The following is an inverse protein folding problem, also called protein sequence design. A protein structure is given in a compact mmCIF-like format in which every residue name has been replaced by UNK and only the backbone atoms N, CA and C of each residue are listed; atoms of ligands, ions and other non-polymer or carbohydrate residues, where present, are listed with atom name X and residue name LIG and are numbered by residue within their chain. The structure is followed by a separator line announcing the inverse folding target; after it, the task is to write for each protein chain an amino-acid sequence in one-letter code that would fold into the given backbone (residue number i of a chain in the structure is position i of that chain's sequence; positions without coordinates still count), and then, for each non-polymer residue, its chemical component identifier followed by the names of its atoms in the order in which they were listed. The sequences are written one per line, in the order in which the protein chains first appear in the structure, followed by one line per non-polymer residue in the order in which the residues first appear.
data_IF_668866970051
#
_entry.id   IF_668866970051
#
_cell.length_a   1.000
_cell.length_b   1.000
_cell.length_c   1.000
_cell.angle_alpha   90.00
_cell.angle_beta   90.00
_cell.angle_gamma   90.00
#
_symmetry.space_group_name_H-M   'P 1'
#
loop_
_entity.id
_entity.type
_entity.pdbx_description
1 polymer ?
#
# COMPACT_ATOMS: atom_id res chain seq x y z
N UNK A 1 -7.76 -3.48 -13.61
CA UNK A 1 -7.03 -3.21 -12.21
C UNK A 1 -6.32 -1.98 -12.36
N UNK A 2 -6.61 -1.12 -10.85
CA UNK A 2 -5.80 -0.32 -11.30
C UNK A 2 -4.05 -0.20 -10.19
N UNK A 3 -3.44 0.56 -10.72
CA UNK A 3 -1.89 1.02 -9.82
C UNK A 3 -1.71 2.09 -9.20
N UNK A 4 -1.66 2.02 -8.28
CA UNK A 4 -1.42 3.08 -7.07
C UNK A 4 0.27 3.51 -6.97
N UNK A 5 1.39 4.31 -7.31
CA UNK A 5 2.55 4.50 -6.59
C UNK A 5 2.57 5.46 -5.24
N UNK A 6 3.22 4.30 -4.07
CA UNK A 6 3.00 4.28 -3.17
C UNK A 6 4.44 4.88 -2.40
N UNK A 7 5.28 5.95 -1.75
CA UNK A 7 6.08 6.09 -0.73
C UNK A 7 6.60 4.85 -0.01
N UNK A 8 7.78 4.58 0.39
CA UNK A 8 8.26 3.66 1.03
C UNK A 8 8.19 4.70 2.60
N UNK A 9 8.14 4.20 3.64
CA UNK A 9 7.98 3.04 4.22
C UNK A 9 6.34 2.75 3.79
N UNK A 10 5.94 3.46 3.71
CA UNK A 10 4.16 2.83 3.59
C UNK A 10 3.48 1.90 2.17
N UNK A 11 4.21 1.38 1.12
CA UNK A 11 4.01 0.89 0.44
C UNK A 11 4.50 -0.97 0.86
N UNK A 12 5.23 -0.72 1.59
CA UNK A 12 5.72 -1.99 2.59
C UNK A 12 4.70 -2.46 3.57
N UNK A 13 4.39 -1.20 4.12
CA UNK A 13 3.64 -0.99 5.36
C UNK A 13 1.88 -2.01 4.46
N UNK A 14 1.98 -1.54 3.59
CA UNK A 14 0.45 -1.92 3.28
C UNK A 14 0.38 -3.21 2.97
N UNK A 15 1.43 -3.90 1.97
CA UNK A 15 1.33 -5.34 1.88
C UNK A 15 1.79 -6.29 3.23
N UNK A 16 2.60 -5.64 3.64
CA UNK A 16 3.12 -6.50 4.71
C UNK A 16 3.23 -6.35 6.26
N UNK A 17 2.75 -4.89 6.57
CA UNK A 17 2.93 -4.37 7.87
C UNK A 17 1.45 -4.15 8.48
N UNK A 18 0.43 -4.61 7.43
CA UNK A 18 -0.90 -4.52 8.07
C UNK A 18 -1.73 -3.11 8.04
N UNK A 19 -0.97 -2.65 7.07
CA UNK A 19 -1.50 -1.07 6.95
C UNK A 19 -2.90 -0.84 6.09
N UNK A 20 -3.99 -1.00 6.62
CA UNK A 20 -5.19 -0.95 5.81
C UNK A 20 -6.10 0.10 5.64
N UNK A 21 -5.27 1.07 5.45
CA UNK A 21 -6.07 2.43 4.79
C UNK A 21 -4.30 3.34 4.31
N UNK A 22 -4.82 4.07 3.35
CA UNK A 22 -3.61 4.93 2.03
C UNK A 22 -4.45 6.09 2.23
N UNK A 23 -4.08 7.14 2.98
CA UNK A 23 -4.29 8.63 3.01
C UNK A 23 -3.53 9.69 2.20
N UNK A 24 -4.26 10.32 1.53
CA UNK A 24 -4.54 11.61 0.54
C UNK A 24 -5.15 12.40 0.68
N UNK A 25 -4.62 13.15 0.23
CA UNK A 25 -5.04 14.76 0.41
C UNK A 25 -6.55 14.93 -0.47
N UNK A 26 -6.88 14.27 -1.47
CA UNK A 26 -8.12 14.24 -2.06
C UNK A 26 -8.51 12.64 -2.43
N UNK A 27 -9.41 12.62 -2.98
CA UNK A 27 -10.35 11.17 -3.85
C UNK A 27 -9.52 11.01 -4.68
N UNK A 28 -8.80 10.16 -5.07
CA UNK A 28 -8.47 10.00 -6.18
C UNK A 28 -8.66 8.77 -6.76
N UNK A 29 -9.48 8.02 -5.89
CA UNK A 29 -10.23 6.91 -7.00
C UNK A 29 -11.60 6.66 -7.71
N UNK A 30 -11.75 7.78 -6.99
CA UNK A 30 -13.54 8.20 -7.65
C UNK A 30 -14.44 7.30 -6.83
N UNK A 31 -15.26 6.80 -7.68
CA UNK A 31 -15.54 5.53 -7.25
C UNK A 31 -15.46 4.35 -7.26
N UNK A 32 -14.24 4.10 -8.11
CA UNK A 32 -13.49 3.01 -8.23
C UNK A 32 -13.83 2.08 -7.18
N UNK A 33 -13.93 1.15 -7.20
CA UNK A 33 -13.76 -0.24 -5.80
C UNK A 33 -13.00 -1.60 -6.39
N UNK A 34 -11.97 -2.27 -6.14
CA UNK A 34 -11.62 -3.42 -6.46
C UNK A 34 -10.15 -3.19 -6.53
N UNK A 35 -9.18 -4.42 -7.09
CA UNK A 35 -8.28 -4.72 -7.41
C UNK A 35 -7.60 -3.28 -7.45
N UNK A 36 -6.34 -3.13 -6.70
CA UNK A 36 -5.32 -2.03 -6.67
C UNK A 36 -3.75 -2.41 -6.84
N UNK A 37 -2.83 -3.11 -7.65
CA UNK A 37 -1.44 -2.86 -7.14
C UNK A 37 -0.97 -1.97 -6.66
N UNK A 38 -0.01 -2.32 -5.96
CA UNK A 38 1.23 -1.38 -5.48
C UNK A 38 2.53 -1.24 -5.99
N UNK A 39 2.61 -0.21 -5.90
CA UNK A 39 4.21 0.30 -6.92
C UNK A 39 5.02 1.13 -6.12
N UNK A 40 6.24 0.92 -5.80
CA UNK A 40 6.99 1.24 -4.72
C UNK A 40 8.31 2.91 -5.25
N UNK A 41 7.46 3.87 -4.98
CA UNK A 41 7.83 5.32 -5.47
C UNK A 41 9.40 5.28 -5.26
N UNK A 42 10.49 5.91 -6.56
CA UNK A 42 11.67 6.28 -6.47
C UNK A 42 11.86 7.21 -5.28
N UNK A 43 10.71 7.96 -4.70
CA UNK A 43 11.05 8.83 -3.27
C UNK A 43 10.64 8.31 -2.16
N UNK A 44 11.17 8.48 -1.10
CA UNK A 44 11.15 8.09 0.08
C UNK A 44 9.95 9.53 1.10
N UNK A 45 9.26 8.62 1.95
CA UNK A 45 8.47 9.87 2.43
C UNK A 45 9.25 10.06 3.62
N UNK A 46 8.90 11.82 4.06
CA UNK A 46 9.51 12.50 4.74
C UNK A 46 9.08 12.65 6.14
N UNK A 47 9.46 12.86 6.97
CA UNK A 47 8.89 13.40 8.56
C UNK A 47 8.45 11.97 9.30
N UNK A 48 8.38 10.50 9.05
CA UNK A 48 7.69 9.47 9.24
C UNK A 48 7.92 9.69 10.50
N UNK A 49 6.50 9.43 11.13
CA UNK A 49 6.22 9.55 12.84
C UNK A 49 4.90 8.80 13.22
N UNK A 50 5.00 7.31 13.36
CA UNK A 50 3.76 6.48 13.08
C UNK A 50 3.99 5.04 14.12
N UNK A 51 3.24 5.21 15.29
CA UNK A 51 3.07 4.39 16.01
C UNK A 51 2.89 3.07 15.48
N UNK A 52 2.30 2.96 14.90
CA UNK A 52 1.34 1.91 13.82
C UNK A 52 3.03 1.21 13.00
N UNK A 53 3.41 2.07 12.36
CA UNK A 53 4.62 1.49 11.52
C UNK A 53 5.62 1.07 12.59
N UNK A 54 6.03 2.02 13.67
CA UNK A 54 6.88 1.25 14.60
C UNK A 54 6.49 -0.23 15.22
N UNK A 55 5.64 -0.37 15.51
CA UNK A 55 4.74 -2.02 16.12
C UNK A 55 5.11 -3.11 14.48
N UNK A 56 4.38 -2.68 13.65
CA UNK A 56 4.71 -3.82 12.04
C UNK A 56 6.49 -3.62 12.03
N UNK A 57 7.26 -3.13 11.93
CA UNK A 57 8.54 -2.57 12.15
C UNK A 57 9.04 -3.87 12.89
N UNK A 58 8.68 -3.54 14.33
CA UNK A 58 9.30 -4.53 15.16
C UNK A 58 8.72 -5.99 15.18
N UNK A 59 7.67 -6.28 14.70
CA UNK A 59 6.93 -7.41 14.26
C UNK A 59 8.52 -7.93 13.21
N UNK A 60 8.32 -7.28 12.56
CA UNK A 60 9.13 -8.15 10.71
C UNK A 60 10.58 -8.47 11.67
N UNK A 61 11.00 -7.27 12.76
CA UNK A 61 12.08 -7.82 13.26
C UNK A 61 11.98 -9.08 13.62
N UNK A 62 11.10 -9.55 14.77
CA UNK A 62 11.03 -10.71 15.70
C UNK A 62 11.23 -12.19 14.69
N UNK A 63 10.72 -11.74 13.34
CA UNK A 63 10.70 -13.24 12.30
C UNK A 63 11.61 -13.89 12.01
N UNK A 64 12.10 -15.01 12.27
CA UNK A 64 12.98 -15.74 12.22
C UNK A 64 13.90 -15.37 11.03
N UNK A 65 13.42 -14.80 9.67
CA UNK A 65 13.79 -14.63 8.21
C UNK A 65 14.00 -13.47 8.54
N UNK A 66 14.01 -12.80 9.22
CA UNK A 66 14.46 -10.93 9.29
C UNK A 66 16.08 -10.70 8.71
N UNK A 67 16.38 -10.08 8.23
CA UNK A 67 17.61 -9.70 8.71
C UNK A 67 17.55 -7.91 8.67
N UNK A 68 18.51 -8.38 10.33
CA UNK A 68 18.20 -7.07 11.10
C UNK A 68 18.98 -5.83 10.63
N UNK A 69 20.30 -6.26 9.58
CA UNK A 69 20.98 -5.26 8.91
C UNK A 69 20.04 -4.55 8.10
N UNK A 70 18.86 -4.86 7.57
CA UNK A 70 17.89 -4.20 6.01
C UNK A 70 16.43 -4.23 6.53
N UNK A 71 16.23 -2.36 6.38
CA UNK A 71 15.14 -2.22 6.47
C UNK A 71 14.04 -2.89 5.36
N UNK A 72 12.91 -3.50 5.46
CA UNK A 72 12.26 -3.84 4.68
C UNK A 72 11.90 -2.56 3.53
N UNK A 73 11.29 -1.90 3.95
CA UNK A 73 11.13 -0.86 3.03
C UNK A 73 12.51 -0.24 2.02
N UNK A 74 13.43 -0.46 2.68
CA UNK A 74 14.42 0.15 1.54
C UNK A 74 14.76 -0.75 0.08
N UNK A 75 13.83 -1.74 0.11
CA UNK A 75 13.86 -2.51 -0.53
C UNK A 75 12.79 -2.33 -2.37
N UNK A 76 13.00 -2.71 -3.41
CA UNK A 76 11.97 -3.12 -4.56
C UNK A 76 11.72 -1.43 -5.09
N UNK A 77 12.38 -0.62 -4.45
CA UNK A 77 11.93 0.40 -5.59
C UNK A 77 11.75 0.58 -7.02
N UNK A 78 10.96 1.29 -6.88
CA UNK A 78 9.94 1.04 -9.12
C UNK A 78 9.66 -0.31 -9.36
N UNK A 79 9.32 -1.02 -8.55
CA UNK A 79 8.84 -2.48 -8.73
C UNK A 79 7.38 -2.23 -7.65
N UNK A 80 6.27 -3.17 -8.31
CA UNK A 80 5.02 -3.57 -8.13
C UNK A 80 5.21 -4.43 -7.24
N UNK A 81 5.09 -4.25 -5.74
CA UNK A 81 5.24 -5.46 -4.75
C UNK A 81 4.12 -6.34 -4.17
N UNK A 82 2.42 -5.56 -4.99
CA UNK A 82 1.37 -7.28 -4.00
C UNK A 82 0.14 -5.89 -4.85
N UNK A 83 -0.75 -6.37 -4.70
CA UNK A 83 -2.16 -6.60 -4.55
C UNK A 83 -3.14 -6.38 -3.53
N UNK A 84 -4.26 -5.29 -3.45
CA UNK A 84 -4.89 -4.92 -2.34
C UNK A 84 -6.03 -4.71 -3.31
N UNK A 85 -7.28 -4.76 -2.10
CA UNK A 85 -8.54 -4.16 -2.66
C UNK A 85 -9.14 -2.98 -1.97
N UNK A 86 -9.16 -1.86 -2.96
CA UNK A 86 -9.34 -0.66 -2.14
C UNK A 86 -11.46 -0.71 -2.40
N UNK A 87 -11.47 -0.72 -1.20
CA UNK A 87 -13.03 -1.31 -0.33
C UNK A 87 -13.92 -0.19 -0.01
N UNK A 88 -13.02 0.66 0.16
CA UNK A 88 -13.84 2.11 0.57
C UNK A 88 -13.25 3.16 0.78
N UNK A 89 -14.10 4.56 0.04
CA UNK A 89 -13.33 5.54 0.35
C UNK A 89 -13.74 6.55 0.67
N UNK A 90 -13.77 7.34 2.34
CA UNK A 90 -14.20 8.43 3.08
C UNK A 90 -13.15 9.57 3.47
N UNK A 91 -13.62 10.53 3.73
CA UNK A 91 -12.93 11.57 4.36
C UNK A 91 -12.70 11.34 5.80
N UNK A 92 -11.65 11.62 5.93
CA UNK A 92 -11.07 11.82 7.96
C UNK A 92 -12.10 12.43 8.23
N UNK A 93 -13.01 13.28 8.21
CA UNK A 93 -13.38 14.22 8.58
C UNK A 93 -15.65 13.16 9.55
N UNK A 94 -15.25 12.11 8.73
CA UNK A 94 -16.02 11.28 8.53
C UNK A 94 -16.04 10.14 9.64
N UNK A 95 -14.77 9.92 10.42
CA UNK A 95 -14.52 9.26 11.37
C UNK A 95 -14.91 9.85 12.58
N UNK A 96 -15.42 9.40 13.04
CA UNK A 96 -15.90 9.22 14.45
C UNK A 96 -14.36 9.71 15.51
N UNK A 97 -14.77 11.30 15.97
CA UNK A 97 -13.26 12.30 16.66
C UNK A 97 -12.51 12.26 15.84
N UNK A 98 -11.65 11.18 15.56
CA UNK A 98 -10.42 11.67 14.68
C UNK A 98 -10.48 10.55 13.72
N UNK A 99 -9.48 10.42 12.55
CA UNK A 99 -9.00 9.54 11.70
C UNK A 99 -8.80 8.59 12.10
N UNK A 100 -8.02 8.24 13.15
CA UNK A 100 -7.27 7.10 13.92
C UNK A 100 -8.53 6.57 14.42
N UNK A 101 -9.96 6.68 14.98
CA UNK A 101 -10.93 5.55 14.82
C UNK A 101 -11.02 4.71 14.26
N UNK A 102 -10.97 5.30 12.89
CA UNK A 102 -11.14 4.44 11.38
C UNK A 102 -9.81 3.42 11.92
N UNK A 103 -8.98 3.65 11.81
CA UNK A 103 -7.45 3.26 11.64
C UNK A 103 -6.32 3.37 12.36
N UNK A 104 -5.72 2.96 12.95
CA UNK A 104 -4.47 3.14 13.36
C UNK A 104 -3.70 3.95 12.51
N UNK A 105 -3.58 3.80 11.41
CA UNK A 105 -2.86 3.84 10.30
C UNK A 105 -3.22 5.46 9.47
N UNK A 106 -4.86 5.70 10.00
CA UNK A 106 -5.53 6.49 9.47
C UNK A 106 -4.80 8.23 9.85
N UNK A 107 -4.80 9.23 8.63
CA UNK A 107 -4.34 10.52 8.99
C UNK A 107 -4.55 10.93 8.12
N UNK A 108 -5.18 12.64 8.16
CA UNK A 108 -5.42 13.45 6.69
C UNK A 108 -6.73 13.50 6.42
N UNK A 109 -6.95 13.88 5.37
CA UNK A 109 -8.58 13.95 4.73
C UNK A 109 -9.05 13.14 3.99
N UNK A 110 -8.37 12.33 3.35
CA UNK A 110 -9.28 11.15 2.88
C UNK A 110 -8.38 9.75 3.17
N UNK A 111 -9.36 8.83 2.94
CA UNK A 111 -8.38 7.77 3.72
C UNK A 111 -9.04 6.86 2.85
N UNK A 112 -8.23 6.08 2.35
CA UNK A 112 -8.54 4.94 0.82
C UNK A 112 -8.57 3.74 1.92
N UNK A 113 -9.58 2.63 1.80
CA UNK A 113 -9.41 1.63 3.28
C UNK A 113 -9.59 0.14 1.84
N UNK A 114 -8.36 -0.20 2.45
CA UNK A 114 -7.40 -1.57 1.54
C UNK A 114 -7.73 -2.29 2.32
N UNK A 115 -7.84 -4.07 1.61
CA UNK A 115 -8.22 -5.21 2.28
C UNK A 115 -7.27 -6.27 1.47
N UNK A 116 -6.97 -7.51 2.29
CA UNK A 116 -6.67 -8.03 1.75
C UNK A 116 -5.70 -7.78 1.11
N UNK A 117 -4.51 -8.02 1.44
CA UNK A 117 -3.13 -7.53 0.90
C UNK A 117 -2.46 -8.88 0.13
N UNK A 118 -2.13 -8.84 -0.94
CA UNK A 118 -1.43 -10.49 -1.38
C UNK A 118 -0.16 -9.94 -1.97
N UNK A 119 1.31 -10.05 -1.21
CA UNK A 119 2.37 -9.72 -1.76
C UNK A 119 2.69 -10.82 -3.49
N UNK A 120 3.54 -10.26 -3.92
CA UNK A 120 3.99 -10.79 -4.98
C UNK A 120 5.22 -11.51 -4.63
N UNK A 121 5.36 -12.74 -5.46
CA UNK A 121 7.05 -13.69 -4.66
C UNK A 121 7.90 -12.80 -5.31
N UNK A 122 7.95 -12.19 -6.55
CA UNK A 122 8.46 -11.70 -7.51
C UNK A 122 7.85 -10.73 -8.27
N UNK A 123 8.97 -9.30 -7.33
CA UNK A 123 8.43 -7.96 -7.70
C UNK A 123 8.75 -7.43 -9.29
N UNK A 124 7.63 -6.66 -9.35
CA UNK A 124 7.95 -6.40 -11.28
C UNK A 124 8.01 -5.04 -11.34
N UNK A 125 9.14 -4.92 -12.06
CA UNK A 125 9.77 -3.63 -12.38
C UNK A 125 8.37 -2.85 -13.35
N UNK A 126 7.88 -1.76 -12.73
CA UNK A 126 7.66 -0.73 -13.45
C UNK A 126 7.02 0.58 -13.45
N UNK A 127 7.09 1.66 -14.70
CA UNK A 127 7.23 2.72 -14.69
C UNK A 127 5.96 3.73 -13.69
N UNK A 128 6.27 4.40 -12.42
CA UNK A 128 5.18 4.43 -11.60
C UNK A 128 4.74 5.78 -12.34
N UNK A 129 3.43 6.60 -11.85
CA UNK A 129 2.63 7.51 -12.24
C UNK A 129 1.58 8.06 -11.24
N UNK A 130 1.20 9.10 -11.49
CA UNK A 130 0.33 10.14 -10.45
C UNK A 130 -1.03 9.26 -9.50
N UNK A 131 -1.31 9.69 -9.19
CA UNK A 131 -2.53 8.78 -8.88
C UNK A 131 -3.04 7.35 -9.16
N UNK A 132 -4.31 7.02 -9.06
CA UNK A 132 -4.88 5.92 -9.53
C UNK A 132 -4.96 5.88 -10.80
N UNK A 133 -4.52 4.65 -11.49
CA UNK A 133 -3.94 4.48 -13.12
C UNK A 133 -4.34 3.52 -13.50
N UNK A 134 -5.44 3.32 -14.69
CA UNK A 134 -5.54 1.72 -15.30
C UNK A 134 -3.98 1.40 -14.87
N UNK A 135 -3.66 0.11 -15.05
CA UNK A 135 -2.53 -0.71 -15.31
C UNK A 135 -2.64 -1.36 -17.04
N UNK A 136 -1.87 -1.82 -16.97
CA UNK A 136 -2.05 -2.63 -18.27
C UNK A 136 -2.24 -3.83 -18.58
N UNK A 137 -2.47 -4.49 -19.75
CA UNK A 137 -3.30 -6.06 -19.78
C UNK A 137 -1.55 -6.63 -19.15
N UNK A 138 -0.57 -6.57 -19.65
CA UNK A 138 0.51 -7.31 -19.93
C UNK A 138 1.12 -6.86 -18.35
N UNK A 139 1.10 -6.24 -17.79
CA UNK A 139 1.11 -6.35 -16.11
C UNK A 139 0.28 -6.81 -15.01
N UNK A 140 -0.90 -6.53 -15.73
CA UNK A 140 -2.30 -6.91 -15.36
C UNK A 140 -1.96 -8.67 -15.13
N UNK A 141 -1.72 -9.35 -16.59
CA UNK A 141 -1.63 -10.23 -16.87
C UNK A 141 -0.27 -11.17 -15.71
N UNK A 142 0.80 -10.79 -15.56
CA UNK A 142 2.04 -11.43 -14.84
C UNK A 142 1.71 -11.13 -13.69
N UNK A 143 0.94 -10.06 -13.16
CA UNK A 143 0.44 -10.13 -11.25
C UNK A 143 -0.42 -11.47 -11.12
N UNK A 144 -1.30 -11.48 -11.95
CA UNK A 144 -2.36 -12.46 -11.61
C UNK A 144 -1.91 -13.83 -12.15
N UNK A 145 -0.65 -13.89 -12.42
CA UNK A 145 0.44 -15.39 -12.61
C UNK A 145 0.78 -15.55 -11.17
N UNK A 146 1.11 -14.76 -10.88
CA UNK A 146 1.68 -15.43 -9.41
C UNK A 146 0.48 -15.03 -8.56
N UNK A 147 -0.67 -14.38 -8.46
CA UNK A 147 -1.24 -14.77 -7.22
C UNK A 147 -2.64 -15.10 -7.62
N UNK A 148 -3.21 -15.60 -8.83
CA UNK A 148 -4.33 -15.73 -9.18
C UNK A 148 -5.49 -14.55 -9.50
N UNK A 149 -6.50 -14.93 -9.84
CA UNK A 149 -7.88 -14.10 -10.43
C UNK A 149 -8.05 -13.55 -8.89
N UNK A 150 -8.26 -12.28 -8.84
CA UNK A 150 -8.32 -11.51 -7.67
C UNK A 150 -9.92 -11.47 -6.80
N UNK A 151 -10.48 -11.81 -7.74
CA UNK A 151 -12.50 -12.06 -7.55
C UNK A 151 -12.79 -13.20 -6.16
#
# INVERSE_FOLDING_TARGET
MRILTVRQPWAWAIIHGGKDVENRTRNIAGSYRGPVAIHVSGRFAEDVDSPALDDATERWHDQPEADCNRHPWRLNVGKTIGLVDLVDVHQGADCWDTPSFCSPWADGPWXLSLAXPRPLIEPIPFKGALGLRHLDDDTTARILAQIGDPT
#
